data_IF_126493528132
#
_entry.id   IF_126493528132
#
_cell.length_a   1.000
_cell.length_b   1.000
_cell.length_c   1.000
_cell.angle_alpha   90.00
_cell.angle_beta   90.00
_cell.angle_gamma   90.00
#
_symmetry.space_group_name_H-M   'P 1'
#
loop_
_entity.id
_entity.type
_entity.pdbx_description
1 polymer ?
#
# COMPACT_ATOMS: atom_id res chain seq x y z
N UNK A 1 -2.66 17.16 0.41
CA UNK A 1 -2.39 15.90 -0.35
C UNK A 1 -2.83 15.09 0.46
N UNK A 2 -3.22 13.72 0.14
CA UNK A 2 -2.86 12.67 0.97
C UNK A 2 -1.49 11.64 0.61
N UNK A 3 -0.97 11.53 1.42
CA UNK A 3 0.38 10.57 1.22
C UNK A 3 -0.13 9.54 1.32
N UNK A 4 1.22 8.36 0.58
CA UNK A 4 0.71 6.81 1.04
C UNK A 4 1.42 6.78 2.65
N UNK A 5 2.24 7.29 3.01
CA UNK A 5 2.05 7.32 4.71
C UNK A 5 0.98 7.23 5.74
N UNK A 6 0.40 8.11 5.43
CA UNK A 6 -1.48 8.78 6.06
C UNK A 6 -2.13 7.66 5.64
N UNK A 7 -2.14 6.83 4.38
CA UNK A 7 -2.57 5.67 3.70
C UNK A 7 -2.37 4.74 4.67
N UNK A 8 -1.03 4.78 4.90
CA UNK A 8 -0.62 3.21 5.61
C UNK A 8 -0.96 3.32 7.30
N UNK A 9 -0.91 4.73 8.10
CA UNK A 9 -1.35 4.92 9.02
C UNK A 9 -3.00 4.56 9.56
N UNK A 10 -3.95 4.85 8.80
CA UNK A 10 -5.34 5.15 8.40
C UNK A 10 -5.43 3.35 8.31
N UNK A 11 -4.92 2.50 7.70
CA UNK A 11 -4.86 1.35 7.29
C UNK A 11 -4.23 0.67 8.97
N UNK A 12 -3.87 0.89 9.57
CA UNK A 12 -3.05 0.16 11.01
C UNK A 12 -4.21 0.24 12.00
N UNK A 13 -4.83 1.81 11.96
CA UNK A 13 -6.10 1.92 12.90
C UNK A 13 -7.31 1.04 12.43
N UNK A 14 -7.48 0.86 11.24
CA UNK A 14 -8.37 -0.07 11.15
C UNK A 14 -8.02 -1.54 11.07
N UNK A 15 -6.94 -2.01 10.87
CA UNK A 15 -5.99 -3.53 10.97
C UNK A 15 -6.56 -3.71 12.78
N UNK A 16 -5.97 -2.57 13.91
CA UNK A 16 -5.70 -2.92 14.97
C UNK A 16 -7.21 -2.59 15.81
N UNK A 17 -8.48 -2.20 14.79
CA UNK A 17 -9.75 -2.28 15.72
C UNK A 17 -10.35 -3.66 15.10
N UNK A 18 -10.23 -4.35 16.44
CA UNK A 18 -10.81 -5.52 16.76
C UNK A 18 -11.60 -5.78 17.53
N UNK A 19 -12.58 -4.91 18.17
CA UNK A 19 -13.41 -4.62 19.04
C UNK A 19 -14.56 -5.60 18.80
N UNK A 20 -15.15 -5.35 17.59
CA UNK A 20 -16.34 -6.39 16.90
C UNK A 20 -15.82 -8.00 16.50
N UNK A 21 -14.66 -8.03 16.87
CA UNK A 21 -14.21 -9.79 16.38
C UNK A 21 -14.79 -10.44 18.16
N UNK A 22 -15.54 -11.68 17.61
CA UNK A 22 -15.88 -11.91 19.39
C UNK A 22 -16.12 -13.77 18.93
N UNK A 23 -15.44 -14.04 17.34
CA UNK A 23 -16.22 -15.79 17.18
C UNK A 23 -15.14 -16.06 15.67
N UNK A 24 -15.26 -17.21 15.34
CA UNK A 24 -14.59 -17.53 14.22
C UNK A 24 -14.18 -16.95 13.34
N UNK A 25 -16.31 -16.67 13.10
CA UNK A 25 -16.57 -16.27 11.89
C UNK A 25 -15.98 -14.77 11.58
N UNK A 26 -16.28 -13.67 12.60
CA UNK A 26 -15.81 -12.34 12.55
C UNK A 26 -14.27 -12.36 12.33
N UNK A 27 -13.70 -12.94 13.17
CA UNK A 27 -11.97 -13.66 13.03
C UNK A 27 -11.60 -13.69 11.62
N UNK A 28 -12.43 -14.49 11.48
CA UNK A 28 -12.12 -14.79 9.65
C UNK A 28 -12.27 -13.18 8.79
N UNK A 29 -13.88 -12.52 8.75
CA UNK A 29 -13.88 -11.34 8.53
C UNK A 29 -12.92 -10.31 8.28
N UNK A 30 -12.46 -10.34 9.67
CA UNK A 30 -11.41 -9.31 10.12
C UNK A 30 -10.22 -9.69 9.47
N UNK A 31 -9.76 -11.02 9.43
CA UNK A 31 -8.54 -10.99 8.55
C UNK A 31 -8.42 -11.22 6.50
N UNK A 32 -9.65 -10.90 6.20
CA UNK A 32 -10.47 -10.68 5.26
C UNK A 32 -9.81 -8.97 4.48
N UNK A 33 -10.45 -7.94 5.90
CA UNK A 33 -9.96 -6.89 5.74
C UNK A 33 -8.42 -6.39 5.78
N UNK A 34 -7.96 -6.82 6.78
CA UNK A 34 -6.25 -7.37 7.16
C UNK A 34 -5.92 -7.04 5.33
N UNK A 35 -5.70 -8.20 5.02
CA UNK A 35 -5.15 -8.98 3.77
C UNK A 35 -5.72 -7.57 2.40
N UNK A 36 -7.27 -7.30 2.39
CA UNK A 36 -7.35 -6.29 1.61
C UNK A 36 -6.57 -5.17 1.60
N UNK A 37 -6.39 -4.27 2.92
CA UNK A 37 -5.74 -3.16 3.08
C UNK A 37 -3.90 -3.59 3.25
N UNK A 38 -3.58 -4.63 3.39
CA UNK A 38 -2.07 -4.94 2.80
C UNK A 38 -1.97 -4.73 1.09
N UNK A 39 -2.88 -5.54 0.33
CA UNK A 39 -2.70 -5.43 -0.52
C UNK A 39 -2.90 -3.62 -1.39
N UNK A 40 -3.85 -3.22 -1.06
CA UNK A 40 -4.49 -1.70 -1.10
C UNK A 40 -2.53 -0.99 -1.19
N UNK A 41 -1.91 -0.90 0.18
CA UNK A 41 -0.63 -0.52 0.77
C UNK A 41 0.25 -0.88 -0.68
N UNK A 42 0.70 -2.68 -0.64
CA UNK A 42 1.17 -2.74 -1.66
C UNK A 42 1.05 -2.07 -3.06
N UNK A 43 0.16 -1.87 -3.90
CA UNK A 43 -0.09 -1.17 -5.25
C UNK A 43 -0.24 0.25 -5.10
N UNK A 44 -0.08 0.73 -3.96
CA UNK A 44 -0.03 2.23 -3.75
C UNK A 44 1.49 2.48 -3.99
N UNK A 45 1.93 1.28 -3.02
CA UNK A 45 3.81 1.56 -3.46
C UNK A 45 4.51 1.31 -4.58
N UNK A 46 3.81 0.10 -5.20
CA UNK A 46 4.35 -0.12 -6.62
C UNK A 46 4.12 1.05 -7.64
N UNK A 47 2.75 1.42 -7.33
CA UNK A 47 2.28 2.83 -8.35
C UNK A 47 3.49 4.08 -8.10
N UNK A 48 3.79 4.01 -6.99
CA UNK A 48 4.76 5.13 -7.00
C UNK A 48 6.59 5.13 -7.19
N UNK A 49 7.23 3.37 -7.18
CA UNK A 49 8.01 3.01 -7.82
C UNK A 49 7.93 2.94 -9.49
N UNK A 50 6.80 2.55 -10.15
CA UNK A 50 6.71 3.11 -11.40
C UNK A 50 6.93 4.25 -11.88
N UNK A 51 6.66 5.75 -11.12
CA UNK A 51 6.67 6.43 -11.51
C UNK A 51 8.13 6.53 -10.87
N UNK A 52 9.00 6.58 -10.59
CA UNK A 52 9.96 6.96 -10.34
C UNK A 52 11.39 6.05 -10.73
N UNK A 53 11.02 4.70 -11.41
CA UNK A 53 11.38 4.09 -12.58
C UNK A 53 11.49 4.48 -13.77
N UNK A 54 10.01 5.34 -14.09
CA UNK A 54 9.72 5.48 -15.31
C UNK A 54 10.97 6.87 -15.82
N UNK A 55 11.08 7.69 -14.61
CA UNK A 55 11.76 9.28 -14.37
C UNK A 55 13.13 8.95 -14.90
N UNK A 56 13.72 7.87 -14.89
CA UNK A 56 15.49 7.31 -14.91
C UNK A 56 15.94 7.51 -16.42
N UNK A 57 14.86 7.27 -17.39
CA UNK A 57 15.34 6.69 -18.31
C UNK A 57 15.69 7.54 -19.53
N UNK A 58 15.65 9.45 -19.02
CA UNK A 58 15.76 10.21 -19.94
C UNK A 58 17.08 11.03 -20.35
N UNK A 59 18.12 10.19 -19.41
CA UNK A 59 19.24 11.30 -19.78
C UNK A 59 20.50 9.71 -19.92
N UNK A 60 20.21 8.64 -20.57
CA UNK A 60 20.98 7.68 -20.44
C UNK A 60 21.82 7.19 -21.90
N UNK A 61 21.12 8.05 -22.92
CA UNK A 61 22.30 7.84 -24.14
C UNK A 61 21.91 9.00 -25.06
N UNK A 62 23.09 9.52 -24.49
CA UNK A 62 23.93 11.10 -25.65
C UNK A 62 25.57 10.52 -25.24
N UNK A 63 26.12 9.67 -25.66
CA UNK A 63 27.50 10.03 -25.64
C UNK A 63 27.42 10.20 -27.13
N UNK A 64 27.91 11.36 -27.24
CA UNK A 64 28.46 12.46 -29.10
C UNK A 64 29.91 11.66 -28.16
N UNK A 65 30.47 10.34 -29.08
CA UNK A 65 32.12 10.60 -29.97
C UNK A 65 32.38 9.47 -30.27
#
# INVERSE_FOLDING_TARGET
MITIERIKNIAEDIIADDEWVNDSHTKSEHAGVKAGLEMLIRHLEELQQDKLGTSINIFSTNKVN
#
